data_IF_662861363347
#
_entry.id   IF_662861363347
#
_cell.length_a   1.000
_cell.length_b   1.000
_cell.length_c   1.000
_cell.angle_alpha   90.00
_cell.angle_beta   90.00
_cell.angle_gamma   90.00
#
_symmetry.space_group_name_H-M   'P 1'
#
loop_
_entity.id
_entity.type
_entity.pdbx_description
1 polymer ?
#
# COMPACT_ATOMS: atom_id res chain seq x y z
N UNK A 1 -35.43 -22.77 11.48
CA UNK A 1 -35.30 -22.33 10.05
C UNK A 1 -36.77 -22.75 9.25
N UNK A 2 -37.92 -21.94 8.89
CA UNK A 2 -39.48 -22.31 8.15
C UNK A 2 -39.03 -23.41 7.17
N UNK A 3 -39.72 -24.54 7.15
CA UNK A 3 -39.81 -25.67 6.54
C UNK A 3 -40.42 -25.42 5.11
N UNK A 4 -40.22 -25.46 4.24
CA UNK A 4 -40.68 -25.15 3.31
C UNK A 4 -41.21 -26.25 2.31
N UNK A 5 -42.13 -26.60 1.81
CA UNK A 5 -43.06 -27.70 0.53
C UNK A 5 -41.73 -27.61 -0.55
N UNK A 6 -40.95 -26.46 -0.97
CA UNK A 6 -40.33 -26.76 -2.00
C UNK A 6 -39.01 -27.88 -1.49
N UNK A 7 -38.18 -28.03 -0.43
CA UNK A 7 -37.49 -28.99 0.48
C UNK A 7 -37.99 -30.48 0.11
N UNK A 8 -39.27 -30.87 0.66
CA UNK A 8 -39.91 -32.02 0.40
C UNK A 8 -39.95 -32.37 -1.04
N UNK A 9 -40.35 -31.62 -2.05
CA UNK A 9 -41.05 -31.76 -3.64
C UNK A 9 -39.94 -31.95 -4.36
N UNK A 10 -38.58 -30.94 -3.87
CA UNK A 10 -38.01 -30.98 -4.96
C UNK A 10 -36.20 -31.14 -4.57
N UNK A 11 -36.20 -31.33 -2.94
CA UNK A 11 -34.86 -31.54 -2.74
C UNK A 11 -34.92 -33.39 -2.28
N UNK A 12 -35.78 -33.24 -2.23
CA UNK A 12 -36.36 -34.69 -1.35
C UNK A 12 -36.32 -34.81 -0.03
N UNK A 13 -35.85 -33.92 1.03
CA UNK A 13 -35.87 -33.59 2.12
C UNK A 13 -37.33 -33.44 2.92
N UNK A 14 -37.37 -34.15 4.00
CA UNK A 14 -38.33 -34.14 4.60
C UNK A 14 -38.45 -33.38 6.39
N UNK A 15 -36.91 -33.56 6.49
CA UNK A 15 -36.45 -32.48 8.18
C UNK A 15 -35.29 -31.46 7.32
N UNK A 16 -35.41 -30.61 9.16
CA UNK A 16 -34.81 -29.33 8.60
C UNK A 16 -33.56 -29.74 8.79
N UNK A 17 -32.74 -30.73 9.34
CA UNK A 17 -31.95 -31.81 9.39
C UNK A 17 -31.41 -32.30 8.14
N UNK A 18 -32.02 -33.14 7.07
CA UNK A 18 -31.89 -33.37 5.95
C UNK A 18 -31.52 -32.31 4.85
N UNK A 19 -32.21 -31.24 5.19
CA UNK A 19 -31.87 -30.17 4.25
C UNK A 19 -30.70 -29.27 4.24
N UNK A 20 -29.94 -29.11 5.29
CA UNK A 20 -29.12 -28.45 6.33
C UNK A 20 -27.49 -29.52 5.77
N UNK A 21 -27.57 -30.72 6.18
CA UNK A 21 -26.80 -31.50 5.67
C UNK A 21 -26.71 -31.86 3.89
N UNK A 22 -28.28 -31.75 3.23
CA UNK A 22 -28.09 -31.66 1.75
C UNK A 22 -26.92 -30.25 1.44
N UNK A 23 -27.21 -29.07 2.11
CA UNK A 23 -26.79 -27.38 1.95
C UNK A 23 -25.26 -27.91 2.45
N UNK A 24 -24.57 -28.46 3.42
CA UNK A 24 -23.10 -28.69 3.77
C UNK A 24 -22.43 -30.11 2.75
N UNK A 25 -23.07 -30.69 2.32
CA UNK A 25 -22.44 -31.66 1.10
C UNK A 25 -22.35 -30.93 0.28
N UNK A 26 -23.39 -29.77 -0.10
CA UNK A 26 -23.21 -29.25 -1.47
C UNK A 26 -22.23 -28.37 -1.82
N UNK A 27 -21.32 -27.80 -0.50
CA UNK A 27 -20.88 -26.29 -0.61
C UNK A 27 -19.19 -26.93 -1.26
N UNK A 28 -18.77 -26.18 -2.21
CA UNK A 28 -17.75 -26.24 -2.46
C UNK A 28 -16.48 -26.15 -2.24
N UNK A 29 -15.80 -26.64 -2.48
CA UNK A 29 -14.08 -26.78 -1.45
C UNK A 29 -13.34 -25.32 -1.68
N UNK A 30 -14.10 -24.33 -2.84
CA UNK A 30 -13.83 -23.42 -3.21
C UNK A 30 -14.43 -22.86 -3.81
N UNK A 31 -14.09 -21.00 -3.71
CA UNK A 31 -15.07 -19.76 -5.06
C UNK A 31 -13.50 -19.61 -5.54
N UNK A 32 -12.19 -20.06 -5.18
CA UNK A 32 -11.10 -18.88 -5.62
C UNK A 32 -10.88 -19.03 -7.17
N UNK A 33 -11.03 -18.13 -7.97
CA UNK A 33 -10.36 -18.32 -9.34
C UNK A 33 -8.77 -18.09 -9.42
N UNK A 34 -8.24 -17.75 -10.39
CA UNK A 34 -6.48 -17.57 -10.88
C UNK A 34 -6.59 -15.80 -10.56
N UNK A 35 -7.19 -15.09 -10.61
CA UNK A 35 -7.68 -13.87 -10.47
C UNK A 35 -8.01 -13.66 -8.93
N UNK A 36 -7.87 -14.72 -7.89
CA UNK A 36 -8.33 -14.16 -7.07
C UNK A 36 -6.56 -14.10 -6.20
N UNK A 37 -5.77 -14.49 -6.98
CA UNK A 37 -3.92 -14.21 -5.98
C UNK A 37 -3.61 -12.69 -6.49
N UNK A 38 -3.61 -12.46 -7.86
CA UNK A 38 -3.27 -11.26 -8.08
C UNK A 38 -4.14 -10.52 -9.83
N UNK A 39 -4.40 -9.10 -9.37
CA UNK A 39 -5.18 -8.68 -10.53
C UNK A 39 -4.26 -7.85 -11.46
N UNK A 40 -3.12 -8.57 -12.02
CA UNK A 40 -2.59 -7.93 -12.90
C UNK A 40 -2.93 -6.91 -14.12
N UNK A 41 -3.93 -6.80 -14.06
CA UNK A 41 -4.50 -5.50 -14.68
C UNK A 41 -4.61 -4.00 -14.11
N UNK A 42 -4.96 -4.27 -12.73
CA UNK A 42 -4.88 -3.26 -11.65
C UNK A 42 -3.48 -3.17 -11.33
N UNK A 43 -2.46 -3.86 -11.41
CA UNK A 43 -1.13 -3.90 -10.64
C UNK A 43 -0.21 -2.74 -11.92
N UNK A 44 -0.54 -3.41 -13.25
CA UNK A 44 -0.02 -2.57 -14.45
C UNK A 44 -0.78 -1.63 -14.48
N UNK A 45 -1.85 -1.44 -14.69
CA UNK A 45 -2.51 -0.03 -14.79
C UNK A 45 -2.19 1.41 -13.94
N UNK A 46 -1.90 0.43 -12.48
CA UNK A 46 -1.45 1.73 -11.32
C UNK A 46 -0.06 1.85 -11.43
N UNK A 47 0.56 0.76 -11.63
CA UNK A 47 2.25 1.57 -11.84
C UNK A 47 2.30 2.33 -13.33
N UNK A 48 1.41 1.88 -14.01
CA UNK A 48 2.09 2.88 -15.34
C UNK A 48 1.61 4.44 -15.20
N UNK A 49 0.59 4.56 -14.51
CA UNK A 49 0.23 6.15 -13.83
C UNK A 49 1.15 6.57 -13.11
N UNK A 50 2.47 6.20 -12.85
CA UNK A 50 4.06 6.77 -12.14
C UNK A 50 4.82 6.43 -12.85
N UNK A 51 5.16 5.42 -13.87
CA UNK A 51 5.86 4.79 -14.04
C UNK A 51 7.13 5.94 -14.29
N UNK A 52 6.65 7.10 -14.92
CA UNK A 52 7.44 7.92 -15.84
C UNK A 52 8.18 8.85 -14.39
N UNK A 53 7.55 9.27 -13.63
CA UNK A 53 7.96 9.67 -12.08
C UNK A 53 9.07 8.27 -11.83
N UNK A 54 8.72 7.17 -11.47
CA UNK A 54 9.52 6.06 -11.17
C UNK A 54 11.04 6.23 -11.95
N UNK A 55 10.65 6.28 -13.21
CA UNK A 55 12.07 6.30 -13.69
C UNK A 55 12.70 7.15 -13.44
N UNK A 56 12.46 8.67 -13.23
CA UNK A 56 13.53 9.43 -13.19
C UNK A 56 13.88 9.45 -11.78
N UNK A 57 13.12 8.86 -10.67
CA UNK A 57 13.66 8.87 -9.59
C UNK A 57 14.69 7.53 -9.75
N UNK A 58 14.70 6.68 -10.58
CA UNK A 58 15.69 5.60 -10.31
C UNK A 58 17.35 6.22 -10.55
N UNK A 59 17.28 7.74 -11.07
CA UNK A 59 18.44 8.43 -11.01
C UNK A 59 19.09 8.47 -9.67
N UNK A 60 18.44 7.97 -8.78
CA UNK A 60 18.84 8.22 -7.05
C UNK A 60 19.56 6.94 -6.50
N UNK A 61 19.42 5.48 -7.79
CA UNK A 61 19.91 4.25 -6.94
C UNK A 61 21.40 4.45 -7.16
N UNK A 62 21.90 4.43 -5.99
CA UNK A 62 23.22 3.82 -5.78
C UNK A 62 24.10 5.21 -5.69
N UNK A 63 23.24 6.62 -5.54
CA UNK A 63 23.86 7.45 -5.11
C UNK A 63 24.75 8.07 -4.02
N UNK A 64 26.17 8.25 -3.79
CA UNK A 64 26.85 8.30 -2.65
C UNK A 64 25.89 9.45 -1.96
N UNK A 65 26.04 10.37 -2.93
CA UNK A 65 25.60 12.06 -2.11
C UNK A 65 23.97 12.30 -2.29
N UNK A 66 23.54 11.16 -1.72
CA UNK A 66 22.22 11.20 -2.20
C UNK A 66 20.92 12.32 -1.68
N UNK A 67 21.12 12.79 -0.46
CA UNK A 67 20.71 13.66 0.22
C UNK A 67 20.63 15.14 -1.01
N UNK A 68 21.49 15.73 -1.49
CA UNK A 68 22.14 16.77 -2.26
C UNK A 68 21.55 16.13 -3.77
N UNK A 69 21.55 15.15 -4.05
CA UNK A 69 21.15 14.94 -5.56
C UNK A 69 19.43 14.74 -5.48
N UNK A 70 19.33 13.99 -4.24
CA UNK A 70 17.92 14.16 -3.95
C UNK A 70 16.71 15.50 -4.19
N UNK A 71 17.64 16.64 -3.47
CA UNK A 71 17.47 17.90 -3.31
C UNK A 71 17.32 18.51 -4.69
N UNK A 72 17.98 18.54 -5.48
CA UNK A 72 18.71 18.59 -6.82
C UNK A 72 17.64 17.92 -7.47
N UNK A 73 17.08 16.87 -7.69
CA UNK A 73 16.00 15.94 -8.75
C UNK A 73 14.53 16.73 -8.52
N UNK A 74 14.36 16.91 -7.16
CA UNK A 74 12.94 17.52 -6.99
C UNK A 74 12.60 19.10 -7.31
N UNK A 75 13.82 19.90 -7.56
CA UNK A 75 14.20 21.26 -8.09
C UNK A 75 13.50 20.69 -9.38
N UNK A 76 14.83 20.31 -10.24
CA UNK A 76 14.00 19.53 -11.68
C UNK A 76 13.08 19.34 -11.96
N UNK A 77 12.39 18.31 -10.91
CA UNK A 77 11.30 17.54 -11.47
C UNK A 77 10.35 17.45 -10.55
N UNK A 78 9.90 18.37 -9.74
CA UNK A 78 9.01 18.55 -8.65
C UNK A 78 7.55 17.61 -8.89
N UNK A 79 6.96 17.39 -9.65
CA UNK A 79 6.10 16.46 -10.25
C UNK A 79 6.33 14.84 -9.41
N UNK A 80 7.61 14.54 -9.61
CA UNK A 80 7.72 13.24 -8.70
C UNK A 80 7.43 13.19 -7.75
N UNK A 81 7.64 14.19 -6.77
CA UNK A 81 6.92 13.64 -5.62
C UNK A 81 5.55 13.34 -5.21
N UNK A 82 4.70 13.33 -6.19
CA UNK A 82 3.42 12.30 -6.33
C UNK A 82 3.53 10.63 -5.93
N UNK A 83 5.04 10.07 -6.80
CA UNK A 83 5.02 8.90 -7.16
C UNK A 83 5.50 8.23 -5.13
N UNK A 84 6.11 9.62 -4.34
CA UNK A 84 7.00 8.91 -3.38
C UNK A 84 6.01 8.38 -2.56
N UNK A 85 4.74 8.57 -1.79
CA UNK A 85 3.96 7.88 -1.16
C UNK A 85 3.64 6.65 -1.73
N UNK A 86 3.45 6.48 -2.97
CA UNK A 86 3.07 5.03 -3.42
C UNK A 86 4.19 3.89 -3.40
N UNK A 87 5.47 4.13 -3.00
CA UNK A 87 6.64 3.35 -2.54
C UNK A 87 6.73 2.93 -0.95
N UNK A 88 5.94 3.31 -0.67
CA UNK A 88 5.93 3.28 1.23
C UNK A 88 4.44 2.97 1.47
N UNK A 89 3.17 3.32 1.21
CA UNK A 89 2.07 3.40 1.63
C UNK A 89 0.70 3.06 0.32
N UNK A 90 -0.20 1.53 0.88
CA UNK A 90 -0.66 1.81 -0.13
C UNK A 90 -1.72 2.75 0.39
N UNK A 91 -2.33 3.98 -0.18
CA UNK A 91 -3.15 4.97 0.11
C UNK A 91 -4.39 4.67 -0.90
N UNK A 92 -5.61 3.67 -0.39
CA UNK A 92 -6.45 2.86 -1.28
C UNK A 92 -7.49 4.25 -2.22
N UNK A 93 -6.99 5.17 -1.89
CA UNK A 93 -7.41 6.44 -2.22
C UNK A 93 -7.15 7.71 -1.69
N UNK A 94 -6.42 8.48 -2.74
CA UNK A 94 -6.51 9.98 -2.57
C UNK A 94 -6.26 10.70 -1.48
N UNK A 95 -5.55 10.15 -0.62
CA UNK A 95 -4.77 11.36 0.77
C UNK A 95 -3.73 11.89 0.08
N UNK A 96 -4.07 13.23 -0.12
CA UNK A 96 -3.17 14.04 -0.63
C UNK A 96 -2.19 14.06 0.41
N UNK A 97 -2.33 13.81 1.90
CA UNK A 97 -1.35 14.69 2.85
C UNK A 97 -1.52 13.38 3.83
N UNK A 98 -0.13 13.02 4.37
CA UNK A 98 0.15 11.99 5.24
C UNK A 98 -0.19 12.57 6.39
N UNK A 99 -0.34 12.58 7.35
CA UNK A 99 -0.41 13.22 8.71
C UNK A 99 -0.01 11.68 9.55
N UNK A 100 1.36 12.20 9.61
CA UNK A 100 2.71 10.91 10.52
C UNK A 100 2.44 11.72 12.40
N UNK A 101 2.47 10.68 13.17
CA UNK A 101 2.77 10.69 14.33
C UNK A 101 4.60 10.71 14.68
N UNK A 102 5.04 11.52 14.92
CA UNK A 102 6.12 12.11 14.42
C UNK A 102 6.83 11.62 15.95
N UNK A 103 6.56 12.18 17.18
CA UNK A 103 7.03 12.41 18.42
C UNK A 103 5.20 11.84 19.84
N UNK A 104 5.83 11.37 20.64
CA UNK A 104 4.83 10.89 21.70
C UNK A 104 5.59 11.02 22.60
N UNK A 105 6.85 11.27 22.88
CA UNK A 105 6.84 11.87 24.05
C UNK A 105 6.44 12.43 25.61
N UNK A 106 6.08 12.32 26.86
CA UNK A 106 5.60 12.93 27.82
C UNK A 106 4.27 12.74 27.30
N UNK A 107 3.79 11.63 27.11
CA UNK A 107 1.92 11.32 26.56
C UNK A 107 1.37 12.50 26.01
N UNK A 108 2.67 13.84 25.36
CA UNK A 108 2.06 14.75 23.92
C UNK A 108 2.40 14.00 22.28
N UNK A 109 1.23 14.20 21.94
CA UNK A 109 0.98 13.19 20.32
C UNK A 109 1.50 14.62 19.47
N UNK A 110 2.67 14.30 18.53
CA UNK A 110 3.48 15.62 17.81
C UNK A 110 2.77 14.75 16.22
N UNK A 111 2.15 15.64 15.58
CA UNK A 111 1.90 14.98 13.93
C UNK A 111 2.49 16.00 13.06
N UNK A 112 2.85 15.45 11.91
CA UNK A 112 3.30 16.14 10.60
C UNK A 112 2.76 15.96 9.88
N UNK A 113 2.56 17.09 9.17
CA UNK A 113 1.59 16.77 7.55
C UNK A 113 2.65 16.82 6.57
N UNK A 114 2.67 15.86 5.97
CA UNK A 114 3.79 15.97 4.52
C UNK A 114 2.74 15.41 3.46
N UNK A 115 2.74 16.60 2.50
CA UNK A 115 1.67 17.06 1.12
C UNK A 115 2.68 16.80 0.38
N UNK A 116 2.48 15.70 -0.59
CA UNK A 116 3.26 15.61 -1.76
C UNK A 116 2.99 15.93 -3.13
N UNK A 117 1.37 16.73 -3.10
CA UNK A 117 1.20 17.15 -4.15
C UNK A 117 1.24 18.63 -4.64
N UNK A 118 2.14 19.48 -4.03
CA UNK A 118 2.28 20.47 -4.28
C UNK A 118 3.04 20.71 -5.76
N UNK A 119 2.78 21.66 -6.56
CA UNK A 119 3.61 21.48 -8.12
C UNK A 119 4.56 22.71 -8.24
N UNK A 120 4.71 23.23 -6.55
CA UNK A 120 6.03 23.98 -6.92
C UNK A 120 6.72 24.06 -5.06
N UNK A 121 6.87 23.06 -4.94
CA UNK A 121 7.86 22.83 -3.36
C UNK A 121 8.44 23.41 -3.24
N UNK A 122 8.47 24.59 -1.85
CA UNK A 122 9.83 25.23 -1.45
C UNK A 122 10.68 24.66 -0.63
N UNK A 123 12.06 25.10 -0.61
CA UNK A 123 13.03 24.38 0.43
C UNK A 123 12.23 23.37 1.48
N UNK A 124 11.61 24.07 2.29
CA UNK A 124 11.14 23.21 3.45
C UNK A 124 10.31 22.16 3.04
N UNK A 125 9.71 22.40 1.89
CA UNK A 125 9.09 21.27 1.79
C UNK A 125 10.04 19.88 1.14
N UNK A 126 10.79 20.59 0.38
CA UNK A 126 11.56 19.70 -0.32
C UNK A 126 12.57 18.86 1.33
N UNK A 127 12.85 19.56 2.07
CA UNK A 127 13.31 18.85 3.15
C UNK A 127 12.68 18.10 4.23
N UNK A 128 11.08 18.20 3.80
CA UNK A 128 10.44 17.34 4.75
C UNK A 128 10.14 16.31 3.87
N UNK A 129 9.96 16.16 2.48
CA UNK A 129 10.44 14.71 1.87
C UNK A 129 11.80 14.08 1.97
N UNK A 130 12.74 14.94 2.47
CA UNK A 130 14.19 14.38 2.33
C UNK A 130 13.78 13.74 3.86
N UNK A 131 13.15 14.43 5.01
CA UNK A 131 13.05 13.71 6.32
C UNK A 131 11.74 11.80 6.36
N UNK A 132 11.03 12.35 5.01
CA UNK A 132 10.04 10.88 4.91
C UNK A 132 10.70 9.87 4.32
N UNK A 133 12.03 10.29 3.25
CA UNK A 133 12.47 9.24 2.29
C UNK A 133 13.43 8.51 3.55
N UNK A 134 14.11 9.34 4.54
CA UNK A 134 14.58 8.95 5.30
C UNK A 134 14.45 7.99 6.42
N UNK A 135 13.19 8.07 6.86
CA UNK A 135 12.67 7.91 8.61
C UNK A 135 11.88 6.83 7.73
N UNK A 136 11.58 6.81 6.43
CA UNK A 136 10.76 5.23 5.68
C UNK A 136 11.47 4.25 5.68
N UNK A 137 12.95 4.66 5.91
CA UNK A 137 14.40 3.85 4.92
C UNK A 137 14.36 3.55 2.89
N UNK A 138 13.53 4.22 2.78
CA UNK A 138 13.71 4.14 1.31
C UNK A 138 15.14 4.78 0.87
N UNK A 139 15.43 5.71 1.66
CA UNK A 139 16.70 6.25 1.51
C UNK A 139 17.80 4.89 1.55
N UNK A 140 17.65 4.11 2.71
CA UNK A 140 19.01 2.86 2.44
C UNK A 140 18.91 2.30 1.35
N UNK A 141 17.29 1.88 1.17
CA UNK A 141 17.18 1.07 0.28
C UNK A 141 17.27 1.17 -1.64
N UNK A 142 17.72 2.30 -1.45
CA UNK A 142 18.29 3.09 -3.05
C UNK A 142 19.80 3.24 -2.88
N UNK A 143 20.23 3.67 -1.67
CA UNK A 143 21.78 3.70 -1.51
C UNK A 143 22.28 2.50 -1.63
N UNK A 144 21.80 1.07 -1.32
CA UNK A 144 22.29 0.05 -0.71
C UNK A 144 22.23 -0.48 -1.85
N UNK A 145 21.55 -0.09 -3.07
CA UNK A 145 21.38 -0.51 -5.03
C UNK A 145 20.54 -2.38 -4.81
N UNK A 146 19.84 -2.02 -3.24
CA UNK A 146 19.15 -3.77 -3.14
C UNK A 146 17.88 -3.93 -4.00
N UNK A 147 17.42 -2.80 -4.67
CA UNK A 147 17.20 -2.21 -5.91
C UNK A 147 17.44 -1.57 -7.00
N UNK A 148 17.26 -2.38 -8.44
CA UNK A 148 17.71 -1.68 -9.60
C UNK A 148 16.91 -1.26 -9.94
N UNK A 149 15.58 -0.96 -9.80
CA UNK A 149 14.57 -0.46 -11.01
C UNK A 149 13.32 -0.28 -9.93
N UNK A 150 12.92 0.99 -9.53
CA UNK A 150 11.26 1.23 -8.85
C UNK A 150 10.04 1.09 -9.64
N UNK A 151 10.33 0.82 -11.25
CA UNK A 151 9.00 0.54 -11.55
C UNK A 151 8.47 -1.07 -11.29
N UNK A 152 10.10 -2.39 -11.27
CA UNK A 152 9.33 -3.27 -10.81
C UNK A 152 9.39 -3.52 -9.46
N UNK A 153 10.46 -2.72 -8.58
CA UNK A 153 9.82 -2.78 -7.44
C UNK A 153 8.43 -2.65 -6.85
N UNK A 154 7.43 -1.10 -7.53
CA UNK A 154 6.31 -1.10 -7.53
C UNK A 154 5.31 -2.20 -8.29
N UNK A 155 5.33 -2.92 -8.72
CA UNK A 155 4.55 -4.08 -9.02
C UNK A 155 4.63 -4.94 -8.68
N UNK A 156 5.86 -5.38 -7.92
CA UNK A 156 6.05 -6.29 -6.62
C UNK A 156 5.17 -5.60 -5.44
N UNK A 157 5.04 -4.43 -5.05
CA UNK A 157 4.59 -3.96 -4.22
C UNK A 157 2.72 -3.96 -4.48
N UNK A 158 1.85 -3.41 -5.71
CA UNK A 158 0.53 -3.75 -6.21
C UNK A 158 0.58 -5.03 -5.95
N UNK A 159 1.67 -6.16 -6.51
CA UNK A 159 1.29 -7.62 -6.44
C UNK A 159 0.91 -8.05 -4.84
N UNK A 160 2.04 -7.58 -3.95
CA UNK A 160 2.02 -8.35 -3.18
C UNK A 160 1.56 -7.70 -1.66
N UNK A 161 1.23 -6.50 -1.94
CA UNK A 161 0.00 -5.40 -0.97
C UNK A 161 -1.46 -5.83 -1.07
N UNK A 162 -1.59 -7.05 -1.67
CA UNK A 162 -3.44 -7.79 -1.45
C UNK A 162 -3.08 -8.51 -0.16
N UNK A 163 -2.38 -8.53 0.89
CA UNK A 163 -2.70 -9.11 1.96
C UNK A 163 -2.17 -8.20 3.33
N UNK A 164 -2.44 -8.81 4.25
CA UNK A 164 -3.25 -8.31 5.65
C UNK A 164 -2.15 -7.89 6.69
N UNK A 165 -1.04 -7.27 5.83
CA UNK A 165 0.03 -7.17 7.08
C UNK A 165 -0.28 -5.20 7.72
N UNK A 166 -0.95 -4.88 7.24
CA UNK A 166 -0.62 -3.40 8.08
C UNK A 166 -1.22 -3.24 9.67
N UNK A 167 -2.41 -4.41 9.84
CA UNK A 167 -3.29 -4.59 10.77
C UNK A 167 -2.44 -4.92 12.18
N UNK A 168 -1.56 -5.90 11.71
CA UNK A 168 -0.23 -6.21 13.03
C UNK A 168 0.72 -4.84 13.91
N UNK A 169 1.14 -4.19 12.44
CA UNK A 169 1.47 -3.36 12.64
C UNK A 169 1.30 -1.65 13.72
N UNK A 170 -0.07 -1.63 13.25
CA UNK A 170 -0.51 -0.59 13.69
C UNK A 170 -1.11 -0.77 15.41
N UNK A 171 -1.70 -2.08 15.71
CA UNK A 171 -1.62 -3.32 17.06
C UNK A 171 -0.66 -2.71 17.65
N UNK A 172 0.93 -2.96 17.34
CA UNK A 172 2.05 -2.91 17.97
C UNK A 172 2.18 -1.02 18.12
N UNK A 173 2.32 -0.74 17.42
CA UNK A 173 2.27 1.11 17.22
C UNK A 173 1.71 1.97 18.50
N UNK A 174 0.05 0.96 18.71
CA UNK A 174 -0.73 1.35 19.89
C UNK A 174 -0.22 1.01 21.36
N UNK A 175 0.24 -0.28 20.98
CA UNK A 175 0.87 -0.96 22.56
C UNK A 175 1.66 0.32 22.89
N UNK A 176 2.86 0.63 21.67
CA UNK A 176 3.79 1.69 22.49
C UNK A 176 3.26 2.94 22.90
N UNK A 177 1.95 3.23 22.55
CA UNK A 177 1.99 4.79 23.05
C UNK A 177 1.32 4.84 24.18
N UNK A 178 0.20 3.60 24.16
CA UNK A 178 -0.14 3.52 25.99
C UNK A 178 0.56 3.38 27.44
#
# INVERSE_FOLDING_TARGET
MKFLDFYKNKLNCNTSDEVFDLLISKLKPSNRLWSYFVNWEKVLSNTKKIEVSLNILNYLIGKDNFDEEFKYLIKEHPEITEAIPALVVRSGNKEKELIILVDFKNKKLMYENFNFHKKCPNNEDIEKYLIFIKKTGLKELLVSKKIKNLVDYMIGIEAGLDSNGRKNRGGKSMEKIV
#
